data_IF_239622020810
#
_entry.id   IF_239622020810
#
_cell.length_a   1.000
_cell.length_b   1.000
_cell.length_c   1.000
_cell.angle_alpha   90.00
_cell.angle_beta   90.00
_cell.angle_gamma   90.00
#
_symmetry.space_group_name_H-M   'P 1'
#
loop_
_entity.id
_entity.type
_entity.pdbx_description
1 polymer ?
#
# COMPACT_ATOMS: atom_id res chain seq x y z
N UNK A 1 -3.44 -19.12 -27.15
CA UNK A 1 -2.12 -18.99 -26.47
C UNK A 1 -1.95 -17.63 -27.19
N UNK A 2 -2.76 -16.87 -26.14
CA UNK A 2 -2.43 -15.20 -26.34
C UNK A 2 -1.21 -14.92 -26.06
N UNK A 3 -0.39 -14.10 -27.08
CA UNK A 3 0.87 -13.76 -26.42
C UNK A 3 0.80 -12.96 -25.32
N UNK A 4 1.62 -12.97 -24.30
CA UNK A 4 1.94 -12.11 -23.50
C UNK A 4 3.11 -10.84 -23.61
N UNK A 5 3.57 -11.21 -24.61
CA UNK A 5 4.37 -10.28 -24.98
C UNK A 5 4.84 -9.05 -25.46
N UNK A 6 3.26 -8.62 -25.86
CA UNK A 6 3.26 -7.05 -26.13
C UNK A 6 2.50 -6.14 -25.16
N UNK A 7 2.96 -6.15 -23.71
CA UNK A 7 3.04 -5.38 -22.56
C UNK A 7 4.35 -5.53 -21.77
N UNK A 8 5.20 -5.69 -22.06
CA UNK A 8 6.32 -6.04 -21.64
C UNK A 8 7.30 -5.20 -22.25
N UNK A 9 6.86 -3.65 -22.78
CA UNK A 9 7.66 -3.18 -23.34
C UNK A 9 8.70 -1.78 -22.61
N UNK A 10 9.76 -1.39 -22.82
CA UNK A 10 10.33 -0.71 -22.00
C UNK A 10 10.10 0.98 -21.73
N UNK A 11 8.59 1.30 -22.84
CA UNK A 11 7.89 2.21 -22.49
C UNK A 11 6.82 2.03 -20.96
N UNK A 12 6.58 1.04 -20.27
CA UNK A 12 6.56 0.45 -18.81
C UNK A 12 7.14 1.47 -18.37
N UNK A 13 8.44 1.40 -18.33
CA UNK A 13 9.39 2.45 -17.02
C UNK A 13 10.22 3.47 -17.39
N UNK A 14 9.52 4.21 -18.76
CA UNK A 14 9.58 5.28 -19.01
C UNK A 14 8.76 6.46 -18.29
N UNK A 15 8.37 7.63 -18.23
CA UNK A 15 8.17 8.97 -17.71
C UNK A 15 7.61 8.66 -16.14
N UNK A 16 8.66 7.80 -15.36
CA UNK A 16 8.12 7.51 -13.85
C UNK A 16 7.94 8.68 -13.19
N UNK A 17 6.83 8.65 -12.02
CA UNK A 17 7.11 9.55 -10.70
C UNK A 17 8.64 9.09 -10.58
N UNK A 18 8.65 10.71 -9.53
CA UNK A 18 10.31 10.89 -8.75
C UNK A 18 10.58 9.88 -7.95
N UNK A 19 9.19 9.75 -7.16
CA UNK A 19 9.53 8.81 -6.46
C UNK A 19 10.08 6.98 -6.28
N UNK A 20 10.43 7.02 -8.18
CA UNK A 20 11.03 5.73 -8.29
C UNK A 20 12.59 5.89 -9.35
N UNK A 21 13.06 7.37 -8.80
CA UNK A 21 14.83 7.58 -9.39
C UNK A 21 15.73 6.95 -8.59
N UNK A 22 15.23 6.59 -7.08
CA UNK A 22 15.93 5.37 -6.65
C UNK A 22 15.85 4.35 -7.16
N UNK A 23 15.12 3.90 -7.53
CA UNK A 23 15.29 2.53 -7.83
C UNK A 23 16.51 2.46 -9.57
N UNK A 24 16.89 3.59 -9.67
CA UNK A 24 18.11 3.44 -10.44
C UNK A 24 17.71 2.52 -11.78
N UNK A 25 16.41 2.47 -12.51
CA UNK A 25 15.96 1.46 -13.36
C UNK A 25 16.54 1.79 -14.72
N UNK A 26 17.34 3.18 -15.21
CA UNK A 26 17.94 3.17 -16.44
C UNK A 26 19.16 2.92 -16.23
N UNK A 27 19.90 2.50 -15.14
CA UNK A 27 20.85 1.97 -15.12
C UNK A 27 21.44 0.41 -15.64
N UNK A 28 20.36 -0.42 -15.24
CA UNK A 28 20.14 -1.57 -15.87
C UNK A 28 19.95 -1.83 -16.47
N UNK A 29 20.82 -3.28 -17.14
CA UNK A 29 20.77 -3.62 -18.26
C UNK A 29 19.23 -3.77 -19.27
N UNK A 30 19.14 -3.68 -21.19
CA UNK A 30 17.74 -4.28 -21.17
C UNK A 30 17.08 -4.82 -20.81
N UNK A 31 17.81 -6.54 -20.77
CA UNK A 31 17.01 -7.42 -20.70
C UNK A 31 16.44 -7.04 -19.28
N UNK A 32 17.28 -6.74 -18.45
CA UNK A 32 16.85 -6.39 -16.76
C UNK A 32 15.45 -5.64 -16.69
N UNK A 33 15.75 -4.16 -17.25
CA UNK A 33 14.44 -3.32 -17.38
C UNK A 33 13.23 -4.35 -18.08
N UNK A 34 13.42 -4.97 -19.27
CA UNK A 34 12.32 -6.04 -19.92
C UNK A 34 11.90 -6.91 -18.91
N UNK A 35 12.16 -7.19 -17.53
CA UNK A 35 11.82 -8.27 -16.71
C UNK A 35 10.71 -7.67 -15.46
N UNK A 36 11.65 -6.57 -15.23
CA UNK A 36 10.90 -5.34 -14.48
C UNK A 36 9.97 -5.37 -14.77
N UNK A 37 9.48 -4.66 -16.30
CA UNK A 37 8.13 -4.45 -16.58
C UNK A 37 7.35 -5.22 -16.89
N UNK A 38 7.48 -6.53 -17.12
CA UNK A 38 6.67 -7.62 -16.72
C UNK A 38 6.69 -8.48 -15.67
N UNK A 39 7.51 -8.04 -15.03
CA UNK A 39 7.53 -8.54 -13.39
C UNK A 39 6.08 -7.48 -12.51
N UNK A 40 6.27 -6.15 -12.95
CA UNK A 40 5.15 -5.03 -12.70
C UNK A 40 3.94 -5.34 -13.36
N UNK A 41 3.64 -5.87 -14.78
CA UNK A 41 2.72 -5.91 -15.46
C UNK A 41 1.86 -6.97 -14.76
N UNK A 42 2.48 -8.10 -14.21
CA UNK A 42 1.34 -9.13 -13.57
C UNK A 42 1.22 -8.67 -12.01
N UNK A 43 1.34 -7.51 -11.34
CA UNK A 43 1.04 -7.34 -10.36
C UNK A 43 -0.06 -6.32 -10.06
N UNK A 44 -0.89 -6.66 -9.54
CA UNK A 44 -2.29 -6.40 -9.35
C UNK A 44 -2.26 -4.55 -9.32
N UNK A 45 -1.41 -3.94 -9.03
CA UNK A 45 -1.28 -2.10 -9.09
C UNK A 45 -2.12 -2.02 -7.91
N UNK A 46 -2.45 -2.74 -6.59
CA UNK A 46 -3.21 -1.80 -5.75
C UNK A 46 -2.26 -1.10 -4.83
N UNK A 47 -1.09 -0.95 -5.00
CA UNK A 47 -0.05 -0.27 -4.23
C UNK A 47 0.14 -0.38 -2.65
N UNK A 48 -0.74 -1.33 -2.42
CA UNK A 48 -1.00 -1.80 -0.75
C UNK A 48 0.43 -1.68 0.20
N UNK A 49 1.67 -2.19 -0.24
CA UNK A 49 2.65 -2.65 0.78
C UNK A 49 2.44 -3.36 1.54
N UNK A 50 2.07 -4.80 1.24
CA UNK A 50 1.32 -5.77 2.09
C UNK A 50 2.66 -6.55 1.66
N UNK A 51 3.25 -6.25 1.21
CA UNK A 51 4.55 -7.47 0.20
C UNK A 51 5.91 -6.88 0.70
N UNK A 52 5.88 -6.12 2.01
CA UNK A 52 6.86 -5.30 2.46
C UNK A 52 7.58 -3.99 1.60
N UNK A 53 6.99 -3.68 0.79
CA UNK A 53 7.54 -2.05 -0.33
C UNK A 53 6.08 -1.11 0.01
N UNK A 54 6.39 -0.15 0.69
CA UNK A 54 5.27 1.22 0.75
C UNK A 54 4.91 1.34 -0.40
N UNK A 55 6.21 1.70 -1.07
CA UNK A 55 6.22 2.59 -2.22
C UNK A 55 5.89 2.26 -3.55
N UNK A 56 4.94 0.48 -3.45
CA UNK A 56 4.14 0.06 -4.11
C UNK A 56 4.85 -1.34 -5.23
N UNK A 57 4.19 -1.25 -6.16
CA UNK A 57 4.22 -2.51 -6.93
C UNK A 57 5.60 -2.91 -7.72
N UNK A 58 6.04 -1.75 -8.17
CA UNK A 58 7.02 -0.97 -9.26
C UNK A 58 8.46 -1.22 -8.26
N UNK A 59 8.45 -1.52 -7.19
CA UNK A 59 9.67 -1.34 -6.27
C UNK A 59 9.75 -3.02 -5.53
N UNK A 60 8.34 -3.33 -5.46
CA UNK A 60 8.62 -5.21 -5.31
C UNK A 60 9.32 -5.49 -6.69
N UNK A 61 8.58 -5.20 -7.99
CA UNK A 61 8.97 -6.12 -9.13
C UNK A 61 10.47 -5.99 -9.59
N UNK A 62 11.47 -4.59 -8.93
CA UNK A 62 12.55 -4.21 -9.33
C UNK A 62 13.29 -5.35 -8.46
N UNK A 63 12.63 -5.34 -6.54
CA UNK A 63 13.70 -6.14 -5.79
C UNK A 63 13.86 -7.47 -6.16
N UNK A 64 12.57 -8.19 -6.94
CA UNK A 64 12.23 -9.78 -7.06
C UNK A 64 13.19 -9.80 -8.33
N UNK A 65 13.01 -8.74 -8.99
CA UNK A 65 14.29 -9.48 -10.44
C UNK A 65 15.79 -9.09 -10.49
N UNK A 66 16.13 -7.70 -9.57
CA UNK A 66 17.51 -7.14 -9.43
C UNK A 66 17.87 -8.19 -8.29
N UNK A 67 17.21 -7.90 -7.02
CA UNK A 67 17.87 -8.33 -5.92
C UNK A 67 17.43 -9.70 -5.69
N UNK A 68 16.45 -10.66 -6.06
CA UNK A 68 16.60 -11.97 -5.83
C UNK A 68 15.11 -12.30 -4.66
N UNK A 69 14.66 -11.34 -4.70
CA UNK A 69 13.76 -11.41 -3.50
C UNK A 69 12.59 -12.45 -3.43
N UNK A 70 11.96 -12.64 -2.62
CA UNK A 70 10.98 -14.31 -2.92
C UNK A 70 9.57 -13.41 -3.44
N UNK A 71 9.18 -14.51 -4.54
CA UNK A 71 7.89 -13.72 -5.75
C UNK A 71 6.38 -13.88 -5.16
N UNK A 72 6.39 -14.46 -4.21
CA UNK A 72 5.26 -14.82 -3.51
C UNK A 72 4.51 -14.67 -2.53
N UNK A 73 5.28 -12.97 -2.17
CA UNK A 73 4.40 -12.11 -1.15
C UNK A 73 3.47 -11.12 -1.58
N UNK A 74 3.37 -11.09 -3.37
CA UNK A 74 2.27 -10.27 -2.75
C UNK A 74 0.38 -10.93 -2.59
N UNK A 75 -0.16 -9.87 -1.79
CA UNK A 75 -1.08 -10.47 -1.28
C UNK A 75 -2.60 -10.53 -2.35
N UNK A 76 -2.64 -9.13 -2.33
CA UNK A 76 -3.96 -9.13 -3.63
C UNK A 76 -3.88 -9.81 -4.76
N UNK A 77 -2.59 -10.13 -5.39
CA UNK A 77 -1.74 -11.40 -6.37
C UNK A 77 -2.26 -12.93 -6.05
N UNK A 78 -1.97 -13.14 -5.11
CA UNK A 78 -2.16 -14.88 -4.79
C UNK A 78 -1.60 -16.01 -5.62
N UNK A 79 -1.66 -16.58 -5.72
CA UNK A 79 -1.18 -17.79 -6.48
C UNK A 79 -1.23 -17.74 -7.82
N UNK A 80 -2.40 -16.62 -8.77
CA UNK A 80 -2.20 -16.48 -9.94
C UNK A 80 -0.96 -15.58 -10.70
N UNK A 81 -0.59 -14.58 -9.79
CA UNK A 81 0.44 -14.05 -9.57
C UNK A 81 1.82 -14.29 -9.63
N UNK A 82 1.61 -15.16 -8.01
CA UNK A 82 3.23 -16.24 -8.40
C UNK A 82 3.37 -16.93 -9.08
N UNK A 83 2.38 -17.85 -10.07
CA UNK A 83 2.51 -18.72 -11.08
C UNK A 83 3.11 -17.48 -12.26
N UNK A 84 2.58 -16.55 -12.51
CA UNK A 84 3.18 -15.78 -13.53
C UNK A 84 4.91 -15.14 -13.40
N UNK A 85 4.93 -14.36 -12.25
CA UNK A 85 6.18 -14.22 -11.67
C UNK A 85 7.22 -15.46 -12.44
N UNK A 86 6.86 -16.24 -11.38
CA UNK A 86 7.42 -17.34 -11.63
C UNK A 86 7.85 -18.21 -13.25
N UNK A 87 7.27 -18.02 -14.00
CA UNK A 87 7.11 -18.36 -15.41
C UNK A 87 7.78 -17.13 -16.66
N UNK A 88 8.09 -15.94 -15.95
CA UNK A 88 8.88 -15.08 -16.40
C UNK A 88 10.40 -14.93 -15.70
N UNK A 89 10.48 -16.04 -14.73
CA UNK A 89 11.53 -15.95 -14.41
C UNK A 89 12.49 -17.06 -14.60
N UNK A 90 11.67 -18.26 -14.89
CA UNK A 90 12.50 -19.59 -14.89
C UNK A 90 12.56 -19.42 -16.92
N UNK A 91 13.54 -18.36 -16.99
CA UNK A 91 13.91 -18.84 -18.76
C UNK A 91 14.93 -20.34 -18.78
N UNK A 92 14.31 -20.97 -20.10
CA UNK A 92 15.00 -22.33 -19.90
C UNK A 92 16.39 -22.19 -19.88
N UNK A 93 17.55 -21.57 -19.54
CA UNK A 93 18.88 -21.27 -19.23
C UNK A 93 19.24 -21.07 -17.68
N UNK A 94 18.52 -21.22 -17.03
CA UNK A 94 18.77 -21.50 -15.45
C UNK A 94 17.75 -22.07 -14.95
N UNK A 95 18.88 -23.08 -13.89
CA UNK A 95 17.81 -23.77 -12.56
C UNK A 95 16.27 -23.70 -12.36
N UNK A 96 15.37 -24.43 -12.82
CA UNK A 96 14.10 -24.15 -12.13
C UNK A 96 14.06 -23.53 -10.84
N UNK A 97 13.58 -22.77 -10.38
CA UNK A 97 12.88 -21.91 -9.31
C UNK A 97 12.22 -22.75 -8.42
N UNK A 98 12.21 -23.26 -7.33
CA UNK A 98 10.75 -24.25 -7.00
C UNK A 98 9.65 -23.15 -7.18
N UNK A 99 8.77 -23.53 -7.36
CA UNK A 99 6.96 -23.25 -7.72
C UNK A 99 6.80 -22.79 -6.03
N UNK A 100 6.97 -21.42 -5.60
CA UNK A 100 6.16 -21.37 -4.26
C UNK A 100 4.72 -21.29 -3.89
N UNK A 101 4.11 -21.74 -2.55
CA UNK A 101 2.46 -21.50 -2.66
C UNK A 101 2.64 -19.70 -1.91
N UNK A 102 1.78 -19.16 -2.44
CA UNK A 102 1.23 -17.91 -1.80
C UNK A 102 1.40 -17.92 -0.27
N UNK A 103 2.27 -16.68 -0.07
CA UNK A 103 2.40 -16.55 1.77
C UNK A 103 1.03 -16.04 2.36
N UNK A 104 -0.18 -16.49 1.55
CA UNK A 104 -1.41 -15.95 2.08
C UNK A 104 -2.73 -16.92 1.39
N UNK A 105 -3.83 -16.87 2.80
CA UNK A 105 -4.49 -18.40 2.55
C UNK A 105 -5.38 -17.52 1.20
N UNK A 106 -5.57 -18.62 0.25
CA UNK A 106 -6.32 -18.08 -0.86
C UNK A 106 -7.35 -18.66 -0.99
N UNK A 107 -8.67 -18.04 -1.66
CA UNK A 107 -10.00 -19.02 -1.64
C UNK A 107 -9.73 -20.51 -2.82
N UNK A 108 -10.38 -21.56 -2.62
CA UNK A 108 -10.01 -22.69 -3.38
C UNK A 108 -10.38 -22.29 -5.11
N UNK A 109 -11.19 -21.31 -5.30
CA UNK A 109 -11.68 -21.58 -6.75
C UNK A 109 -10.42 -20.41 -7.49
N UNK A 110 -10.87 -18.87 -7.11
CA UNK A 110 -9.73 -17.72 -7.33
C UNK A 110 -8.50 -18.02 -7.29
N UNK A 111 -7.68 -18.86 -6.43
CA UNK A 111 -6.51 -18.55 -5.86
C UNK A 111 -6.11 -17.78 -5.03
N UNK A 112 -6.75 -16.41 -5.11
CA UNK A 112 -6.56 -15.49 -4.34
C UNK A 112 -7.42 -15.02 -2.88
N UNK A 113 -6.36 -14.24 -1.94
CA UNK A 113 -7.06 -14.02 -0.62
C UNK A 113 -8.16 -13.27 -0.90
N UNK A 114 -9.13 -13.21 0.39
CA UNK A 114 -10.42 -12.17 0.00
C UNK A 114 -10.60 -10.98 -0.35
N UNK A 115 -10.68 -10.82 -1.89
CA UNK A 115 -10.91 -8.93 -1.88
C UNK A 115 -11.50 -8.43 -0.50
N UNK A 116 -11.30 -7.35 -0.81
CA UNK A 116 -11.58 -5.98 0.27
C UNK A 116 -12.00 -4.86 -0.18
N UNK A 117 -13.05 -4.19 0.33
CA UNK A 117 -12.50 -2.43 0.50
C UNK A 117 -13.24 -1.62 1.38
N UNK A 118 -12.69 -0.78 1.78
CA UNK A 118 -12.79 0.32 2.62
C UNK A 118 -13.96 1.03 2.82
N UNK A 119 -14.56 1.25 4.15
CA UNK A 119 -15.53 1.85 4.24
C UNK A 119 -15.64 2.84 5.25
N UNK A 120 -15.90 4.03 5.15
CA UNK A 120 -15.68 5.02 6.26
C UNK A 120 -17.38 5.11 7.34
N UNK A 121 -17.77 4.54 8.48
CA UNK A 121 -18.56 4.76 9.15
C UNK A 121 -18.91 6.51 9.48
N UNK A 122 -19.68 7.06 8.67
CA UNK A 122 -19.68 8.71 8.24
C UNK A 122 -20.21 9.16 9.57
N UNK A 123 -20.66 8.90 10.55
CA UNK A 123 -21.36 9.38 11.89
C UNK A 123 -20.15 8.98 12.95
N UNK A 124 -18.93 8.23 12.74
CA UNK A 124 -18.00 7.85 13.52
C UNK A 124 -16.71 9.33 13.16
N UNK A 125 -17.11 9.49 12.02
CA UNK A 125 -16.02 10.38 10.87
C UNK A 125 -15.74 12.02 11.73
N UNK A 126 -15.01 12.22 12.33
CA UNK A 126 -14.53 13.55 12.96
C UNK A 126 -14.17 14.36 11.60
N UNK A 127 -13.72 14.35 10.23
CA UNK A 127 -13.29 15.24 9.51
C UNK A 127 -11.61 15.61 9.54
N UNK A 128 -10.94 14.62 10.21
CA UNK A 128 -9.40 14.70 10.46
C UNK A 128 -8.75 15.02 9.17
N UNK A 129 -9.04 14.57 8.47
CA UNK A 129 -8.55 14.49 6.89
C UNK A 129 -7.17 13.48 6.52
N UNK A 130 -6.90 12.92 7.74
CA UNK A 130 -5.68 11.70 8.24
C UNK A 130 -5.60 10.70 6.58
N UNK A 131 -6.99 10.25 6.49
CA UNK A 131 -6.70 9.00 5.69
C UNK A 131 -6.82 9.28 4.17
N UNK A 132 -7.29 10.73 3.59
CA UNK A 132 -6.89 11.52 2.42
C UNK A 132 -5.44 11.09 1.62
N UNK A 133 -4.80 11.61 2.73
CA UNK A 133 -2.80 11.11 1.53
C UNK A 133 -2.98 10.02 1.64
N UNK A 134 -3.18 9.65 2.33
CA UNK A 134 -3.07 7.81 2.66
C UNK A 134 -3.35 7.00 1.45
N UNK A 135 -3.82 7.26 0.48
CA UNK A 135 -4.89 6.80 -0.65
C UNK A 135 -4.07 6.97 -1.60
N UNK A 136 -3.94 6.02 -2.19
CA UNK A 136 -2.83 6.24 -3.17
C UNK A 136 -3.99 6.32 -4.28
N UNK A 137 -5.01 5.82 -4.54
CA UNK A 137 -5.31 6.20 -6.28
C UNK A 137 -6.77 7.00 -5.46
N UNK A 138 -6.84 8.19 -4.53
CA UNK A 138 -7.33 9.25 -4.58
C UNK A 138 -9.34 8.86 -4.16
N UNK A 139 -9.53 7.53 -4.08
CA UNK A 139 -10.67 7.23 -3.93
C UNK A 139 -11.43 8.12 -2.45
N UNK A 140 -11.02 8.57 -1.38
CA UNK A 140 -11.29 9.17 -0.31
C UNK A 140 -11.31 10.77 -0.24
N UNK A 141 -12.95 11.18 -0.40
CA UNK A 141 -13.52 12.19 -0.28
C UNK A 141 -13.91 13.12 0.91
N UNK A 142 -13.34 14.28 1.01
CA UNK A 142 -14.37 15.08 2.08
C UNK A 142 -13.04 16.29 2.79
N UNK A 143 -13.51 17.21 3.54
CA UNK A 143 -13.14 18.72 3.95
C UNK A 143 -12.53 18.37 5.44
N UNK A 144 -11.76 19.09 5.88
CA UNK A 144 -11.64 19.24 7.17
C UNK A 144 -12.68 19.52 8.22
N UNK A 145 -13.08 19.17 9.36
CA UNK A 145 -14.32 19.48 10.10
C UNK A 145 -15.51 18.88 9.39
N UNK A 146 -15.28 18.32 8.07
CA UNK A 146 -16.70 17.19 7.31
C UNK A 146 -16.24 16.03 7.27
N UNK A 147 -17.16 14.81 7.50
CA UNK A 147 -17.07 13.56 7.50
C UNK A 147 -16.60 13.31 5.74
N UNK A 148 -16.01 12.30 6.17
CA UNK A 148 -15.08 11.63 4.81
C UNK A 148 -16.42 10.23 4.31
N UNK A 149 -16.18 10.43 3.02
CA UNK A 149 -16.76 9.35 2.29
C UNK A 149 -15.52 8.39 1.44
N UNK A 150 -15.57 7.24 1.54
CA UNK A 150 -15.10 6.79 0.07
C UNK A 150 -15.75 6.05 -1.03
N UNK A 151 -14.47 6.56 -2.14
CA UNK A 151 -15.82 5.47 -3.44
C UNK A 151 -15.25 4.04 -3.31
N UNK A 152 -16.25 3.17 -3.17
CA UNK A 152 -15.76 1.81 -2.99
C UNK A 152 -15.31 1.66 -4.36
N UNK A 153 -16.19 1.91 -5.27
CA UNK A 153 -15.82 1.27 -6.87
C UNK A 153 -14.11 1.79 -7.50
N UNK A 154 -13.78 2.84 -6.01
CA UNK A 154 -12.02 3.39 -6.63
C UNK A 154 -11.49 2.95 -5.77
N UNK A 155 -12.06 2.43 -4.82
CA UNK A 155 -10.90 1.85 -3.79
C UNK A 155 -10.04 0.51 -4.07
N UNK A 156 -9.23 0.41 -3.84
CA UNK A 156 -8.03 -1.41 -4.35
C UNK A 156 -7.90 -2.33 -2.92
N UNK A 157 -8.78 -1.51 -1.93
CA UNK A 157 -8.47 -2.50 -0.45
C UNK A 157 -6.76 -2.63 0.17
N UNK A 158 -6.25 -1.71 -0.21
CA UNK A 158 -5.05 -1.31 0.31
C UNK A 158 -4.89 -0.65 1.21
N UNK A 159 -6.06 -1.25 2.02
CA UNK A 159 -5.57 -0.90 3.65
C UNK A 159 -5.06 0.52 4.43
N UNK A 160 -4.25 1.40 3.20
CA UNK A 160 -3.16 2.28 4.01
C UNK A 160 -4.31 3.76 4.80
N UNK A 161 -5.71 3.61 4.48
CA UNK A 161 -6.73 4.43 5.46
C UNK A 161 -6.31 4.48 6.84
N UNK A 162 -6.50 3.25 7.13
CA UNK A 162 -7.03 2.36 8.24
C UNK A 162 -6.04 3.25 9.51
N UNK A 163 -4.47 2.82 8.91
CA UNK A 163 -3.45 2.83 10.64
C UNK A 163 -3.81 4.75 10.65
N UNK A 164 -4.16 5.29 10.30
CA UNK A 164 -4.06 6.56 10.33
C UNK A 164 -5.11 7.38 11.03
N UNK A 165 -5.92 6.32 10.90
CA UNK A 165 -7.41 7.34 11.48
C UNK A 165 -7.88 6.92 12.63
N UNK A 166 -7.80 8.53 13.66
CA UNK A 166 -7.28 8.17 14.87
C UNK A 166 -8.11 8.19 15.49
N UNK A 167 -9.84 8.06 15.37
CA UNK A 167 -11.42 7.38 15.37
C UNK A 167 -11.62 5.95 15.54
N UNK A 168 -10.91 4.89 14.93
CA UNK A 168 -11.40 3.89 13.93
C UNK A 168 -12.34 3.79 13.16
N UNK A 169 -12.88 4.64 12.78
CA UNK A 169 -14.20 5.04 11.88
C UNK A 169 -14.28 4.24 10.34
N UNK A 170 -13.05 3.35 10.42
CA UNK A 170 -12.82 3.35 8.44
C UNK A 170 -13.11 1.30 9.08
N UNK A 171 -13.67 0.54 8.22
CA UNK A 171 -14.21 -0.51 8.43
C UNK A 171 -13.58 -1.36 6.61
N UNK A 172 -13.01 -2.68 6.69
CA UNK A 172 -12.83 -3.73 5.89
C UNK A 172 -13.95 -4.47 5.69
N UNK A 173 -14.67 -4.53 4.21
CA UNK A 173 -15.53 -5.12 4.16
C UNK A 173 -15.59 -5.91 2.69
N UNK A 174 -15.45 -7.61 3.19
CA UNK A 174 -14.83 -8.58 2.12
C UNK A 174 -15.87 -8.20 0.97
N UNK A 175 -15.58 -8.13 -0.60
CA UNK A 175 -16.05 -8.06 -1.86
C UNK A 175 -16.15 -9.66 -2.21
N UNK A 176 -16.67 -10.53 -3.23
CA UNK A 176 -16.51 -10.89 -4.19
C UNK A 176 -17.06 -10.41 -5.41
N UNK A 177 -16.21 -10.72 -6.06
CA UNK A 177 -16.41 -9.96 -7.29
C UNK A 177 -15.40 -11.16 -8.90
N UNK A 178 -16.60 -11.65 -9.66
CA UNK A 178 -16.70 -12.49 -11.25
C UNK A 178 -15.39 -11.42 -11.87
N UNK A 179 -14.36 -11.55 -12.48
CA UNK A 179 -13.83 -10.11 -13.12
C UNK A 179 -13.15 -11.40 -14.28
N UNK A 180 -12.84 -11.16 -15.93
CA UNK A 180 -12.22 -11.46 -16.55
C UNK A 180 -10.95 -11.59 -16.66
N UNK A 181 -10.23 -11.88 -16.95
CA UNK A 181 -8.68 -11.29 -17.28
C UNK A 181 -8.39 -10.48 -18.04
N UNK A 182 -8.83 -10.64 -19.26
CA UNK A 182 -9.21 -8.58 -19.60
C UNK A 182 -9.57 -7.57 -18.91
N UNK A 183 -10.77 -8.01 -18.40
CA UNK A 183 -11.23 -6.63 -16.83
C UNK A 183 -10.16 -6.45 -15.69
N UNK A 184 -9.18 -7.38 -15.52
CA UNK A 184 -8.26 -7.20 -14.48
C UNK A 184 -6.72 -6.26 -15.02
N UNK A 185 -6.66 -6.79 -16.03
CA UNK A 185 -5.24 -6.17 -16.55
C UNK A 185 -5.76 -4.53 -17.00
N UNK A 186 -6.90 -4.17 -17.33
CA UNK A 186 -7.53 -3.21 -17.74
C UNK A 186 -7.67 -2.70 -16.06
N UNK A 187 -8.05 -3.05 -15.52
CA UNK A 187 -8.37 -2.53 -14.14
C UNK A 187 -6.66 -2.06 -13.19
N UNK A 188 -5.68 -3.04 -13.51
CA UNK A 188 -4.34 -2.67 -13.25
C UNK A 188 -3.76 -1.37 -14.34
N UNK A 189 -4.25 -1.22 -15.07
CA UNK A 189 -3.32 -0.48 -15.70
C UNK A 189 -4.01 0.92 -15.74
N UNK A 190 -5.09 1.14 -14.94
CA UNK A 190 -6.09 2.16 -14.81
C UNK A 190 -5.61 2.47 -13.07
N UNK A 191 -5.76 1.41 -12.55
CA UNK A 191 -4.93 1.70 -10.93
C UNK A 191 -3.27 2.43 -11.45
N UNK A 192 -1.98 1.33 -11.81
CA UNK A 192 -1.41 2.17 -11.52
C UNK A 192 -1.02 3.63 -12.63
N UNK A 193 -2.10 3.64 -13.58
CA UNK A 193 -2.20 5.55 -14.13
C UNK A 193 -2.40 6.22 -12.73
N UNK A 194 -3.67 5.91 -12.20
CA UNK A 194 -3.77 6.78 -11.11
C UNK A 194 -3.17 6.94 -9.64
N UNK A 195 -2.49 5.78 -9.32
CA UNK A 195 -1.22 6.31 -8.92
C UNK A 195 0.05 7.23 -9.34
N UNK A 196 0.13 6.86 -10.60
CA UNK A 196 1.51 7.50 -10.90
C UNK A 196 0.62 9.22 -10.89
N UNK A 197 -0.55 9.76 -11.45
CA UNK A 197 -1.18 10.50 -11.22
C UNK A 197 -1.20 11.22 -10.21
N UNK A 198 -1.51 10.40 -8.89
CA UNK A 198 -1.36 10.69 -7.29
C UNK A 198 0.25 11.67 -6.88
N UNK A 199 0.89 10.46 -7.30
CA UNK A 199 2.29 10.52 -7.09
C UNK A 199 2.59 12.09 -7.73
N UNK A 200 2.65 12.54 -9.15
CA UNK A 200 2.71 13.16 -9.51
C UNK A 200 2.03 14.69 -8.80
N UNK A 201 0.70 14.31 -8.41
CA UNK A 201 -0.03 15.05 -7.90
C UNK A 201 0.36 15.83 -6.35
N UNK A 202 0.82 14.61 -5.72
CA UNK A 202 2.00 15.24 -4.41
C UNK A 202 3.22 15.62 -4.69
N UNK A 203 4.08 15.77 -5.27
CA UNK A 203 5.07 16.12 -5.43
C UNK A 203 4.97 17.32 -6.04
N UNK A 204 3.99 17.93 -7.22
CA UNK A 204 3.92 19.33 -7.35
C UNK A 204 3.14 19.80 -5.88
N UNK A 205 2.57 18.98 -5.25
CA UNK A 205 2.47 19.86 -3.99
C UNK A 205 3.33 20.40 -3.01
N UNK A 206 4.16 19.09 -2.51
CA UNK A 206 5.29 19.70 -2.11
C UNK A 206 6.20 20.46 -2.55
N UNK A 207 6.69 20.25 -3.53
CA UNK A 207 7.51 21.86 -4.43
C UNK A 207 6.86 23.25 -4.84
N UNK A 208 5.25 23.17 -4.27
CA UNK A 208 4.28 24.63 -4.23
C UNK A 208 4.46 24.90 -2.49
N UNK A 209 4.25 24.33 -2.06
CA UNK A 209 3.79 24.61 -0.84
C UNK A 209 5.66 24.74 0.19
N UNK A 210 6.70 24.44 -0.58
CA UNK A 210 8.13 25.06 0.28
C UNK A 210 8.16 26.32 -0.13
N UNK A 211 7.37 26.94 -1.07
CA UNK A 211 7.38 28.60 -0.67
C UNK A 211 6.08 29.40 0.27
N UNK A 212 5.12 28.33 0.94
CA UNK A 212 4.15 28.99 1.90
C UNK A 212 4.56 28.22 2.88
N UNK A 213 4.89 29.00 3.97
CA UNK A 213 4.83 28.52 5.75
C UNK A 213 3.36 27.87 5.75
N UNK A 214 3.73 26.79 6.40
CA UNK A 214 2.07 26.49 6.89
C UNK A 214 1.40 26.81 7.80
N UNK A 215 0.17 27.60 7.21
CA UNK A 215 -0.98 28.46 7.78
C UNK A 215 -1.20 27.85 8.97
N UNK A 216 -0.63 27.71 10.34
CA UNK A 216 -1.08 27.19 11.54
C UNK A 216 -1.91 28.59 12.28
N UNK A 217 -3.35 28.15 11.88
CA UNK A 217 -4.06 29.77 12.63
C UNK A 217 -3.30 29.88 13.91
N UNK A 218 -3.14 31.50 14.08
CA UNK A 218 -3.17 32.21 15.30
C UNK A 218 -3.50 31.96 16.84
N UNK A 219 -4.91 30.55 16.54
CA UNK A 219 -5.49 30.13 17.74
C UNK A 219 -4.64 29.05 18.06
N UNK A 220 -4.38 27.99 17.47
CA UNK A 220 -3.37 26.69 17.34
C UNK A 220 -2.03 26.71 17.80
N UNK A 221 -1.40 28.23 16.94
CA UNK A 221 0.08 28.49 17.60
C UNK A 221 0.02 28.90 19.11
N UNK A 222 -1.28 29.95 19.68
CA UNK A 222 -1.59 30.00 20.96
C UNK A 222 -1.39 28.93 22.09
N UNK A 223 -2.63 28.11 21.34
CA UNK A 223 -2.85 26.65 22.30
C UNK A 223 -1.52 26.14 22.63
N UNK A 224 -0.66 25.76 20.81
CA UNK A 224 0.53 24.70 21.35
C UNK A 224 1.28 25.45 22.36
N UNK A 225 1.55 27.10 22.49
CA UNK A 225 2.58 27.69 23.16
C UNK A 225 1.81 27.87 25.09
N UNK A 226 1.00 27.90 25.00
CA UNK A 226 0.77 27.38 26.26
C UNK A 226 0.33 26.13 26.93
N UNK A 227 0.38 25.05 25.94
CA UNK A 227 0.51 23.69 26.08
C UNK A 227 2.15 23.67 26.58
N UNK A 228 2.62 23.81 25.59
CA UNK A 228 4.30 23.77 25.60
C UNK A 228 4.46 24.54 26.89
N UNK A 229 3.77 25.30 27.64
CA UNK A 229 4.40 26.12 28.74
C UNK A 229 3.98 25.35 30.31
N UNK A 230 3.04 24.34 30.40
CA UNK A 230 2.11 23.55 31.60
C UNK A 230 2.37 22.06 31.48
N UNK A 231 3.04 21.06 30.18
CA UNK A 231 3.84 19.79 30.43
C UNK A 231 5.17 19.63 30.68
N UNK A 232 5.22 19.73 31.67
CA UNK A 232 7.02 19.27 32.08
C UNK A 232 7.06 17.97 32.09
N UNK A 233 6.73 17.44 30.42
CA UNK A 233 6.68 15.94 30.20
C UNK A 233 8.44 15.29 29.79
N UNK A 234 9.17 14.80 30.69
CA UNK A 234 10.41 14.28 30.29
C UNK A 234 10.84 13.52 29.05
N UNK A 235 11.86 13.79 28.32
CA UNK A 235 11.50 13.31 27.13
C UNK A 235 11.74 12.17 26.86
N UNK A 236 11.80 10.91 27.99
CA UNK A 236 11.36 9.78 28.06
C UNK A 236 10.00 9.52 28.02
N UNK A 237 9.16 10.06 28.47
CA UNK A 237 7.79 9.76 29.12
C UNK A 237 6.97 10.06 27.22
N UNK A 238 7.50 11.70 26.67
CA UNK A 238 7.58 11.71 25.51
C UNK A 238 7.58 10.60 24.33
N UNK A 239 8.77 10.10 24.02
CA UNK A 239 9.25 8.98 23.76
C UNK A 239 8.21 7.52 23.32
N UNK A 240 8.30 7.35 24.84
CA UNK A 240 6.74 6.44 25.08
C UNK A 240 5.62 6.51 24.63
N UNK A 241 5.26 7.21 24.51
CA UNK A 241 3.56 8.15 24.26
C UNK A 241 4.14 7.95 22.84
N UNK A 242 4.54 8.29 22.20
CA UNK A 242 4.98 8.34 20.56
C UNK A 242 5.29 6.91 20.02
N UNK A 243 6.07 5.94 20.91
CA UNK A 243 6.02 4.46 20.27
C UNK A 243 4.96 3.91 20.88
N UNK A 244 3.88 3.95 21.68
CA UNK A 244 2.83 3.63 21.97
C UNK A 244 1.61 3.86 21.18
N UNK A 245 1.46 4.97 20.69
CA UNK A 245 0.97 5.62 19.86
C UNK A 245 0.94 4.64 18.12
N UNK A 246 2.47 4.56 17.86
CA UNK A 246 2.75 3.82 17.05
C UNK A 246 2.79 2.39 17.24
N UNK A 247 2.47 1.92 18.42
CA UNK A 247 2.50 0.49 18.11
C UNK A 247 0.72 -0.21 18.27
N UNK A 248 0.25 1.04 18.75
CA UNK A 248 -1.49 1.14 18.57
C UNK A 248 -2.01 1.15 17.73
N UNK A 249 -1.58 1.98 16.44
CA UNK A 249 -1.74 2.05 15.14
C UNK A 249 -1.40 0.72 14.49
N UNK A 250 -0.33 0.13 14.29
CA UNK A 250 0.23 -1.24 13.69
C UNK A 250 -1.11 -2.45 14.24
N UNK A 251 -0.82 -2.52 15.67
CA UNK A 251 -2.17 -3.71 16.35
C UNK A 251 -3.38 -3.23 15.48
N UNK A 252 -4.04 -1.94 15.07
CA UNK A 252 -5.33 -1.76 15.04
C UNK A 252 -5.46 -2.66 13.41
N UNK A 253 -4.25 -1.89 12.73
CA UNK A 253 -4.13 -2.43 11.43
C UNK A 253 -4.10 -3.83 11.18
N UNK A 254 -3.23 -4.69 12.37
CA UNK A 254 -3.21 -5.86 11.56
C UNK A 254 -4.69 -6.82 12.26
N UNK A 255 -5.21 -6.39 13.57
CA UNK A 255 -6.68 -6.44 13.91
C UNK A 255 -7.91 -6.70 12.69
N UNK A 256 -7.81 -5.71 11.81
CA UNK A 256 -8.82 -5.21 10.69
C UNK A 256 -8.27 -6.61 9.49
N UNK A 257 -7.27 -6.35 9.21
CA UNK A 257 -6.74 -7.69 8.29
C UNK A 257 -6.53 -8.67 8.57
N UNK A 258 -6.77 -9.68 9.86
CA UNK A 258 -7.09 -10.99 10.67
C UNK A 258 -8.96 -11.32 10.55
N UNK A 259 -9.50 -10.08 10.78
CA UNK A 259 -10.43 -9.96 11.47
C UNK A 259 -11.11 -10.75 9.43
N UNK A 260 -10.74 -9.78 8.12
CA UNK A 260 -11.22 -10.49 6.78
C UNK A 260 -10.39 -11.54 6.13
N UNK A 261 -9.02 -11.79 6.47
CA UNK A 261 -7.98 -12.74 6.07
C UNK A 261 -6.92 -13.01 7.10
N UNK A 262 -7.60 -14.51 7.35
CA UNK A 262 -6.74 -15.33 8.84
C UNK A 262 -5.65 -15.36 7.99
N UNK A 263 -4.36 -15.30 8.81
CA UNK A 263 -3.13 -16.00 8.83
C UNK A 263 -1.96 -15.92 9.74
N UNK A 264 -1.99 -17.29 10.02
CA UNK A 264 -0.91 -17.71 11.27
C UNK A 264 0.37 -16.58 11.82
N UNK A 265 0.69 -16.15 10.47
CA UNK A 265 2.34 -15.75 11.13
C UNK A 265 1.91 -14.21 11.37
N UNK A 266 0.96 -13.61 11.14
CA UNK A 266 0.32 -12.36 11.21
C UNK A 266 -0.19 -12.67 12.78
N UNK A 267 -0.87 -13.50 12.99
CA UNK A 267 -1.48 -13.71 14.72
C UNK A 267 -0.38 -13.39 15.26
N UNK A 268 0.67 -13.98 15.04
CA UNK A 268 1.76 -14.40 15.92
C UNK A 268 2.89 -12.86 15.94
N UNK A 269 2.83 -12.14 14.96
CA UNK A 269 3.16 -11.02 14.82
C UNK A 269 2.36 -10.10 15.46
N UNK A 270 0.97 -9.88 15.29
CA UNK A 270 -0.16 -9.31 16.30
C UNK A 270 -0.07 -9.70 17.98
N UNK A 271 0.49 -10.55 18.34
CA UNK A 271 0.41 -10.75 19.98
C UNK A 271 1.92 -10.39 20.28
N UNK A 272 3.02 -10.32 19.62
CA UNK A 272 3.95 -9.81 19.84
C UNK A 272 3.93 -8.20 19.79
N UNK A 273 3.59 -7.76 19.28
CA UNK A 273 3.23 -6.34 19.16
C UNK A 273 2.16 -5.80 20.44
N UNK A 274 1.35 -6.43 20.93
CA UNK A 274 0.50 -6.27 22.09
C UNK A 274 1.12 -6.45 23.27
N UNK A 275 1.88 -7.88 23.29
CA UNK A 275 3.01 -7.81 24.66
C UNK A 275 4.19 -6.67 24.42
N UNK A 276 4.41 -5.94 23.43
CA UNK A 276 5.45 -4.75 23.34
C UNK A 276 5.17 -3.48 24.08
N UNK A 277 3.83 -2.87 23.54
CA UNK A 277 2.92 -1.92 23.92
C UNK A 277 2.77 -2.28 25.45
N UNK A 278 2.51 -3.75 26.25
CA UNK A 278 2.34 -3.61 27.35
C UNK A 278 3.61 -3.76 28.25
N UNK A 279 4.47 -3.34 27.71
CA UNK A 279 5.84 -3.34 28.25
C UNK A 279 6.01 -1.73 27.88
N UNK A 280 5.35 -0.75 27.73
CA UNK A 280 5.60 0.65 27.23
C UNK A 280 4.89 1.25 28.82
#
# INVERSE_FOLDING_TARGET
>A
MHSHESRATPTRLTELPILFDALALNRQPTATQVKIAQVDACLPQTQCGLCEHPDGCLPYATAIVVEGEAYNKCVPGGQPVTDAIYQILTTKEKSPLSAAPSQWSTDPVTKRPQEVRAIIREEDCIGCTKCIPACPVDAIVGTGKHMHTIFTDLCTGCELCIAPCPVDCIDLLPIERQITTTEREQEQTDLRQRYHTHLKRVTKQLTDSSNTKPVVSMVEAKLNNAASQTLDISEQQAKDTIAAARLRSKIKKLEKQLSVRPNANKQVELESLQAELAQL
#
